data_IF_412872593116
#
_entry.id   IF_412872593116
#
_cell.length_a   1.000
_cell.length_b   1.000
_cell.length_c   1.000
_cell.angle_alpha   90.00
_cell.angle_beta   90.00
_cell.angle_gamma   90.00
#
_symmetry.space_group_name_H-M   'P 1'
#
loop_
_entity.id
_entity.type
_entity.pdbx_description
1 polymer ?
#
# COMPACT_ATOMS: atom_id res chain seq x y z
N UNK A 1 24.52 -0.80 -16.03
CA UNK A 1 23.42 -1.18 -16.89
C UNK A 1 22.73 -2.46 -16.18
N UNK A 2 21.78 -1.72 -15.08
CA UNK A 2 21.83 -2.80 -14.02
C UNK A 2 20.12 -3.22 -14.06
N UNK A 3 19.91 -4.52 -14.53
CA UNK A 3 19.01 -4.97 -14.65
C UNK A 3 18.17 -5.39 -13.47
N UNK A 4 17.28 -4.62 -13.06
CA UNK A 4 16.33 -4.92 -12.29
C UNK A 4 15.06 -5.92 -11.88
N UNK A 5 15.26 -6.66 -11.97
CA UNK A 5 14.92 -7.52 -11.00
C UNK A 5 14.49 -7.95 -9.92
N UNK A 6 13.42 -7.27 -9.69
CA UNK A 6 13.00 -7.35 -8.02
C UNK A 6 13.52 -8.39 -7.19
N UNK A 7 14.58 -7.42 -6.37
CA UNK A 7 14.80 -7.62 -4.97
C UNK A 7 13.59 -8.28 -4.03
N UNK A 8 13.20 -9.48 -4.18
CA UNK A 8 12.09 -9.57 -3.35
C UNK A 8 12.72 -10.25 -1.74
N UNK A 9 12.85 -8.97 -1.20
CA UNK A 9 13.62 -9.49 0.41
C UNK A 9 12.52 -10.42 1.56
N UNK A 10 12.92 -11.66 1.55
CA UNK A 10 12.16 -12.82 1.85
C UNK A 10 12.12 -12.41 3.46
N UNK A 11 12.39 -11.42 4.17
CA UNK A 11 12.28 -10.84 5.62
C UNK A 11 12.54 -9.53 5.34
N UNK A 12 11.26 -8.58 4.94
CA UNK A 12 11.10 -7.02 5.07
C UNK A 12 11.63 -6.63 6.71
N UNK A 13 11.59 -5.57 7.03
CA UNK A 13 11.77 -4.86 8.28
C UNK A 13 10.08 -4.73 8.58
N UNK A 14 9.77 -4.83 9.49
CA UNK A 14 8.29 -4.92 9.62
C UNK A 14 8.41 -4.18 11.11
N UNK A 15 7.51 -2.81 10.90
CA UNK A 15 7.50 -1.48 11.83
C UNK A 15 5.38 -1.84 11.95
N UNK A 16 5.26 -1.90 13.26
CA UNK A 16 4.17 -1.29 13.82
C UNK A 16 3.83 -0.54 13.99
N UNK A 17 2.70 0.12 13.58
CA UNK A 17 1.97 1.20 13.80
C UNK A 17 0.68 1.40 14.06
N UNK A 18 0.38 1.71 14.90
CA UNK A 18 -0.96 2.36 15.73
C UNK A 18 -1.96 3.00 14.63
N UNK A 19 -1.24 3.73 13.48
CA UNK A 19 -2.08 4.49 12.29
C UNK A 19 -2.55 3.62 11.58
N UNK A 20 -2.70 2.28 11.57
CA UNK A 20 -2.81 1.03 10.47
C UNK A 20 -4.17 0.33 11.28
N UNK A 21 -4.36 0.46 12.41
CA UNK A 21 -5.53 0.21 13.48
C UNK A 21 -6.58 0.92 12.81
N UNK A 22 -8.14 0.28 13.25
CA UNK A 22 -9.15 0.12 12.52
C UNK A 22 -9.28 1.76 12.79
N UNK A 23 -8.82 2.49 13.43
CA UNK A 23 -9.52 3.60 13.97
C UNK A 23 -7.94 4.43 13.78
N UNK A 24 -7.40 4.56 12.91
CA UNK A 24 -6.15 5.51 12.67
C UNK A 24 -6.59 6.22 11.67
N UNK A 25 -6.33 7.31 11.66
CA UNK A 25 -6.00 8.57 10.83
C UNK A 25 -5.22 8.70 9.41
N UNK A 26 -5.78 8.55 8.16
CA UNK A 26 -4.92 9.22 6.83
C UNK A 26 -3.84 9.87 7.68
N UNK A 27 -4.07 10.73 8.23
CA UNK A 27 -2.65 11.99 8.81
C UNK A 27 -1.55 11.46 9.34
N UNK A 28 -2.41 10.45 10.27
CA UNK A 28 -1.22 9.78 10.86
C UNK A 28 -0.27 8.51 10.08
N UNK A 29 -1.43 7.97 9.31
CA UNK A 29 -0.37 6.91 8.47
C UNK A 29 0.68 7.84 7.68
N UNK A 30 0.25 9.11 7.09
CA UNK A 30 1.32 10.10 6.60
C UNK A 30 2.23 10.04 7.33
N UNK A 31 2.07 10.67 8.50
CA UNK A 31 3.48 10.83 9.37
C UNK A 31 4.21 9.81 9.64
N UNK A 32 3.50 8.64 9.57
CA UNK A 32 4.44 7.51 9.79
C UNK A 32 4.91 6.52 8.29
N UNK A 33 4.64 7.30 6.93
CA UNK A 33 4.91 7.15 6.09
C UNK A 33 6.21 7.88 5.86
N UNK A 34 6.32 9.04 6.00
CA UNK A 34 7.63 10.64 5.91
C UNK A 34 8.69 9.38 7.20
N UNK A 35 8.51 9.15 8.22
CA UNK A 35 9.72 8.34 8.73
C UNK A 35 10.50 7.32 8.39
N UNK A 36 9.88 6.77 6.75
CA UNK A 36 10.34 5.82 5.81
C UNK A 36 10.46 5.98 4.39
N UNK A 37 10.24 7.80 3.85
CA UNK A 37 10.53 8.50 2.79
C UNK A 37 11.61 7.59 2.06
N UNK A 38 12.88 7.54 2.58
CA UNK A 38 13.97 7.04 1.89
C UNK A 38 13.56 5.47 1.66
N UNK A 39 12.50 5.20 1.84
CA UNK A 39 12.37 3.67 1.31
C UNK A 39 11.65 3.61 -0.33
N UNK A 40 12.31 2.95 -1.69
CA UNK A 40 11.38 2.77 -2.69
C UNK A 40 10.70 1.90 -2.67
N UNK A 41 9.67 1.30 -1.69
CA UNK A 41 8.70 0.32 -1.55
C UNK A 41 8.23 0.27 -0.24
N UNK A 42 7.35 0.25 -0.15
CA UNK A 42 6.84 0.47 0.96
C UNK A 42 5.50 -0.66 1.43
N UNK A 43 5.37 -1.58 2.08
CA UNK A 43 3.93 -2.40 2.20
C UNK A 43 2.92 -2.24 3.43
N UNK A 44 1.94 -1.91 3.23
CA UNK A 44 1.02 -1.26 4.19
C UNK A 44 0.12 -2.78 4.08
N UNK A 45 -0.06 -3.10 5.85
CA UNK A 45 -1.00 -3.54 5.96
C UNK A 45 -1.82 -3.09 6.91
N UNK A 46 -3.15 -3.72 6.55
CA UNK A 46 -4.24 -3.17 7.52
C UNK A 46 -5.68 -3.72 7.00
N UNK A 47 -6.79 -3.07 7.86
CA UNK A 47 -8.15 -3.43 8.02
C UNK A 47 -8.95 -3.02 6.87
N UNK A 48 -9.93 -3.49 6.82
CA UNK A 48 -11.24 -3.11 5.96
C UNK A 48 -12.18 -2.40 7.20
N UNK A 49 -12.81 -0.99 6.70
CA UNK A 49 -12.35 -0.57 5.47
C UNK A 49 -11.58 0.59 5.19
N UNK A 50 -10.81 0.85 6.76
CA UNK A 50 -9.39 1.79 6.54
C UNK A 50 -8.42 1.87 5.50
N UNK A 51 -8.22 0.53 5.03
CA UNK A 51 -7.43 0.19 3.85
C UNK A 51 -7.42 0.71 2.51
N UNK A 52 -8.95 0.07 2.33
CA UNK A 52 -9.94 0.49 1.20
C UNK A 52 -9.55 2.11 0.77
N UNK A 53 -10.14 3.03 2.37
CA UNK A 53 -10.17 4.24 2.29
C UNK A 53 -8.92 5.13 1.78
N UNK A 54 -7.34 4.41 2.76
CA UNK A 54 -6.58 4.61 2.48
C UNK A 54 -6.07 5.04 1.14
N UNK A 55 -6.31 3.34 0.18
CA UNK A 55 -5.81 3.44 -0.79
C UNK A 55 -6.76 4.43 -1.72
N UNK A 56 -7.84 5.03 -1.94
CA UNK A 56 -8.46 5.75 -2.52
C UNK A 56 -8.21 6.96 -2.08
N UNK A 57 -7.97 7.49 -1.07
CA UNK A 57 -7.12 8.96 -1.24
C UNK A 57 -5.89 9.09 -1.69
N UNK A 58 -5.33 7.88 -1.53
CA UNK A 58 -4.16 7.86 -2.34
C UNK A 58 -3.78 7.89 -3.88
N UNK A 59 -5.20 7.76 -4.26
CA UNK A 59 -5.36 7.85 -5.72
C UNK A 59 -6.15 9.08 -6.23
N UNK A 60 -6.49 10.01 -5.10
CA UNK A 60 -7.95 10.89 -5.42
C UNK A 60 -9.00 10.16 -5.67
N UNK A 61 -9.41 9.25 -5.78
CA UNK A 61 -10.93 8.40 -5.88
C UNK A 61 -11.96 9.10 -4.82
N UNK A 62 -13.00 9.16 -4.81
CA UNK A 62 -14.01 9.68 -3.93
C UNK A 62 -14.79 7.81 -3.60
N UNK A 63 -14.65 7.10 -4.14
CA UNK A 63 -14.61 5.50 -3.57
C UNK A 63 -13.62 4.65 -3.26
N UNK A 64 -13.99 4.46 -1.85
CA UNK A 64 -13.06 2.92 -1.38
C UNK A 64 -13.08 2.44 -2.41
N UNK A 65 -11.58 1.51 -2.21
CA UNK A 65 -11.55 0.46 -2.93
C UNK A 65 -11.48 -1.05 -2.08
N UNK A 66 -12.38 -1.67 -2.46
CA UNK A 66 -13.25 -3.14 -1.88
C UNK A 66 -11.62 -3.83 -1.71
N UNK A 67 -11.10 -4.20 -0.13
CA UNK A 67 -10.23 -5.45 -0.45
C UNK A 67 -11.04 -6.54 0.08
N UNK A 68 -10.67 -7.81 -0.52
CA UNK A 68 -10.46 -8.66 0.15
C UNK A 68 -10.00 -9.56 0.91
N UNK A 69 -10.16 -10.44 2.24
CA UNK A 69 -9.23 -10.62 3.14
C UNK A 69 -8.02 -11.20 2.09
N UNK A 70 -6.86 -10.55 2.35
CA UNK A 70 -5.29 -10.94 1.26
C UNK A 70 -5.46 -10.45 -0.18
N UNK A 71 -6.36 -9.53 -0.15
CA UNK A 71 -5.78 -9.06 -1.17
C UNK A 71 -5.24 -7.91 -1.26
N UNK A 72 -3.95 -7.28 -2.52
CA UNK A 72 -2.99 -6.46 -2.29
C UNK A 72 -3.28 -5.52 -3.53
N UNK A 73 -3.04 -4.20 -3.27
CA UNK A 73 -2.93 -3.89 -4.18
C UNK A 73 -1.35 -2.86 -4.59
N UNK A 74 -1.10 -2.38 -5.86
CA UNK A 74 -0.01 -1.57 -5.81
C UNK A 74 -0.41 -0.14 -6.20
N UNK A 75 0.02 1.26 -5.52
CA UNK A 75 -0.08 2.17 -5.66
C UNK A 75 1.60 3.08 -6.19
N UNK A 76 1.87 3.56 -6.65
CA UNK A 76 2.58 4.49 -7.46
C UNK A 76 2.70 5.50 -7.23
N UNK A 77 3.31 6.16 -6.16
CA UNK A 77 3.68 7.70 -5.81
C UNK A 77 4.76 8.66 -6.26
N UNK A 78 4.70 9.90 -6.12
CA UNK A 78 6.25 10.53 -6.42
C UNK A 78 6.71 10.66 -5.67
N UNK A 79 6.22 10.54 -4.59
CA UNK A 79 6.80 10.93 -3.16
C UNK A 79 6.05 10.57 -1.93
N UNK A 80 6.79 11.26 -0.70
CA UNK A 80 5.99 11.02 0.70
C UNK A 80 6.57 12.18 1.16
N UNK A 81 5.63 13.36 1.77
CA UNK A 81 4.31 12.98 1.81
C UNK A 81 3.76 13.01 0.32
N UNK A 82 2.19 12.27 -0.29
CA UNK A 82 2.20 12.31 -1.68
C UNK A 82 1.41 13.74 -1.93
N UNK A 83 2.03 14.32 -3.27
CA UNK A 83 2.07 16.16 -3.29
C UNK A 83 0.51 15.73 -4.26
N UNK A 84 0.20 14.80 -4.79
CA UNK A 84 -1.14 14.67 -5.86
C UNK A 84 -1.76 13.44 -5.70
N UNK A 85 -2.56 12.82 -6.30
CA UNK A 85 -3.20 11.34 -6.77
C UNK A 85 -2.03 10.16 -7.62
N UNK A 86 -1.77 9.38 -6.64
CA UNK A 86 -0.78 8.53 -7.02
C UNK A 86 -1.83 7.02 -8.29
N UNK A 87 -0.90 6.40 -8.75
CA UNK A 87 -1.50 5.78 -9.52
C UNK A 87 -1.76 4.40 -9.71
N UNK A 88 -2.92 3.76 -9.46
CA UNK A 88 -3.62 2.67 -9.08
C UNK A 88 -2.80 1.56 -10.27
N UNK A 89 -1.91 0.91 -9.74
CA UNK A 89 -0.97 -0.10 -11.10
C UNK A 89 -2.00 -1.28 -11.47
N UNK A 90 -2.22 -2.30 -9.98
CA UNK A 90 -3.16 -3.58 -10.33
C UNK A 90 -3.28 -3.49 -8.82
N UNK A 91 -4.53 -4.29 -9.09
CA UNK A 91 -5.27 -5.04 -7.46
C UNK A 91 -5.77 -6.37 -7.83
N UNK A 92 -4.80 -7.05 -7.15
CA UNK A 92 -4.96 -8.49 -7.04
C UNK A 92 -5.63 -9.20 -5.56
N UNK A 93 -6.70 -9.78 -6.13
CA UNK A 93 -7.84 -10.50 -4.75
C UNK A 93 -6.58 -11.90 -5.06
N UNK A 94 -7.40 -12.61 -3.79
CA UNK A 94 -6.81 -14.08 -3.34
C UNK A 94 -6.87 -14.85 -4.52
N UNK A 95 -8.01 -14.62 -5.37
CA UNK A 95 -8.63 -15.60 -6.45
C UNK A 95 -7.71 -15.69 -7.74
N UNK A 96 -7.32 -14.15 -7.81
CA UNK A 96 -6.10 -14.26 -8.73
C UNK A 96 -5.42 -15.14 -8.32
N UNK A 97 -4.62 -14.27 -7.51
CA UNK A 97 -3.15 -14.74 -6.92
C UNK A 97 -3.25 -16.70 -6.95
N UNK A 98 -4.30 -16.73 -6.60
CA UNK A 98 -3.80 -18.50 -6.69
C UNK A 98 -4.31 -18.99 -8.15
N UNK A 99 -4.73 -18.20 -9.08
CA UNK A 99 -4.55 -18.57 -10.30
C UNK A 99 -3.02 -18.62 -11.10
N UNK A 100 -1.98 -17.53 -10.48
CA UNK A 100 -0.78 -17.35 -10.88
C UNK A 100 -0.07 -17.87 -10.50
N UNK A 101 0.02 -18.81 -9.19
CA UNK A 101 0.71 -20.17 -8.74
C UNK A 101 0.51 -21.27 -9.40
N UNK A 102 0.87 -21.38 -10.76
CA UNK A 102 1.54 -22.13 -11.99
C UNK A 102 2.98 -22.17 -11.87
#
# INVERSE_FOLDING_TARGET
MCRSTSCFNPRPALVNVESLAPDGTYAAVVVDLEKHARKTRIGLVGHEPAIGELAARLIGSRHQIEFKKGAVCRIDVDGIPPGGPGDLRWLLTPKIMRSLRK
#
